data_IF_960456236189
#
_entry.id   IF_960456236189
#
_cell.length_a   1.000
_cell.length_b   1.000
_cell.length_c   1.000
_cell.angle_alpha   90.00
_cell.angle_beta   90.00
_cell.angle_gamma   90.00
#
_symmetry.space_group_name_H-M   'P 1'
#
loop_
_entity.id
_entity.type
_entity.pdbx_description
1 polymer ?
#
# COMPACT_ATOMS: atom_id res chain seq x y z
N UNK A 1 -110.21 -3.24 33.65
CA UNK A 1 -109.31 -3.12 32.78
C UNK A 1 -108.84 -2.06 31.68
N UNK A 2 -109.33 -1.17 31.82
CA UNK A 2 -108.92 -0.12 30.73
C UNK A 2 -107.72 1.05 30.86
N UNK A 3 -106.98 0.18 32.13
CA UNK A 3 -105.42 1.07 32.11
C UNK A 3 -104.46 0.65 31.14
N UNK A 4 -104.48 -0.58 30.61
CA UNK A 4 -103.14 -1.15 30.04
C UNK A 4 -102.76 -1.47 28.50
N UNK A 5 -103.95 -0.63 27.70
CA UNK A 5 -103.69 -0.51 26.57
C UNK A 5 -103.68 1.33 25.67
N UNK A 6 -102.55 1.28 25.60
CA UNK A 6 -102.43 3.00 24.97
C UNK A 6 -103.42 3.44 24.46
N UNK A 7 -103.90 4.42 24.34
CA UNK A 7 -104.95 4.89 23.40
C UNK A 7 -104.54 4.63 22.08
N UNK A 8 -105.46 4.31 21.05
CA UNK A 8 -104.82 4.26 19.45
C UNK A 8 -103.63 5.20 19.35
N UNK A 9 -104.25 6.63 19.69
CA UNK A 9 -103.18 7.96 19.45
C UNK A 9 -102.10 8.10 19.68
N UNK A 10 -101.78 7.36 21.21
CA UNK A 10 -100.83 7.82 21.61
C UNK A 10 -99.66 6.60 21.16
N UNK A 11 -99.77 5.86 20.76
CA UNK A 11 -99.33 4.17 19.94
C UNK A 11 -98.74 5.54 18.49
N UNK A 12 -99.93 5.74 18.00
CA UNK A 12 -99.84 6.64 16.72
C UNK A 12 -98.64 7.75 16.45
N UNK A 13 -98.95 8.54 17.59
CA UNK A 13 -97.83 9.61 18.16
C UNK A 13 -96.60 9.35 18.82
N UNK A 14 -96.33 7.94 19.31
CA UNK A 14 -95.03 7.27 19.28
C UNK A 14 -94.21 6.32 18.24
N UNK A 15 -94.70 6.01 17.16
CA UNK A 15 -94.52 5.63 16.06
C UNK A 15 -93.89 6.82 15.52
N UNK A 16 -94.66 8.02 14.78
CA UNK A 16 -93.94 8.93 14.49
C UNK A 16 -92.81 9.72 15.31
N UNK A 17 -92.93 10.10 16.37
CA UNK A 17 -92.18 10.45 17.29
C UNK A 17 -90.32 9.34 16.88
N UNK A 18 -90.95 7.90 17.01
CA UNK A 18 -89.98 7.08 16.45
C UNK A 18 -89.33 7.12 15.04
N UNK A 19 -90.05 7.72 14.06
CA UNK A 19 -89.68 7.53 12.56
C UNK A 19 -88.68 8.76 12.50
N UNK A 20 -89.41 9.78 13.26
CA UNK A 20 -88.62 11.13 13.04
C UNK A 20 -87.09 10.80 13.47
N UNK A 21 -87.21 10.27 14.91
CA UNK A 21 -85.55 10.09 15.52
C UNK A 21 -85.25 9.63 14.72
N UNK A 22 -85.38 8.01 14.07
CA UNK A 22 -84.58 6.79 12.99
C UNK A 22 -84.93 7.91 11.59
N UNK A 23 -85.14 8.89 10.96
CA UNK A 23 -84.71 9.27 10.41
C UNK A 23 -83.20 10.61 10.35
N UNK A 24 -83.60 10.85 11.77
CA UNK A 24 -82.66 12.33 12.29
C UNK A 24 -81.16 10.98 12.57
N UNK A 25 -81.73 9.97 13.05
CA UNK A 25 -80.12 8.94 13.62
C UNK A 25 -79.76 8.22 12.00
N UNK A 26 -80.58 8.29 10.90
CA UNK A 26 -79.99 7.69 9.55
C UNK A 26 -79.10 9.09 8.76
N UNK A 27 -79.92 10.06 8.82
CA UNK A 27 -79.62 10.96 8.03
C UNK A 27 -77.78 11.47 9.03
N UNK A 28 -77.62 11.70 10.50
CA UNK A 28 -76.62 12.48 11.50
C UNK A 28 -75.91 11.41 11.84
N UNK A 29 -76.37 10.29 12.18
CA UNK A 29 -75.35 9.24 12.84
C UNK A 29 -74.73 8.30 11.28
N UNK A 30 -75.28 7.58 10.32
CA UNK A 30 -74.70 6.62 9.61
C UNK A 30 -73.51 7.12 8.81
N UNK A 31 -73.71 8.42 8.39
CA UNK A 31 -72.79 9.23 7.89
C UNK A 31 -71.47 9.50 8.98
N UNK A 32 -71.16 9.63 9.83
CA UNK A 32 -70.11 9.76 10.32
C UNK A 32 -69.01 8.24 10.88
N UNK A 33 -70.28 7.58 10.95
CA UNK A 33 -69.44 5.93 11.58
C UNK A 33 -68.69 5.17 10.43
N UNK A 34 -69.78 5.33 9.18
CA UNK A 34 -69.15 4.96 8.02
C UNK A 34 -68.19 5.89 7.59
N UNK A 35 -67.83 6.74 7.89
CA UNK A 35 -66.14 7.27 7.61
C UNK A 35 -65.30 6.95 8.41
N UNK A 36 -65.61 6.82 9.80
CA UNK A 36 -64.70 6.09 10.73
C UNK A 36 -63.74 4.75 10.21
N UNK A 37 -65.30 4.52 9.66
CA UNK A 37 -64.88 2.49 9.41
C UNK A 37 -64.12 2.67 8.15
N UNK A 38 -64.36 3.69 7.18
CA UNK A 38 -63.33 3.74 5.97
C UNK A 38 -61.93 4.14 5.94
N UNK A 39 -62.10 5.14 7.47
CA UNK A 39 -60.49 6.32 7.77
C UNK A 39 -59.83 4.64 8.44
N UNK A 40 -60.44 3.58 9.13
CA UNK A 40 -59.58 2.55 9.78
C UNK A 40 -59.12 1.65 8.71
N UNK A 41 -59.84 1.74 7.75
CA UNK A 41 -59.49 0.43 6.91
C UNK A 41 -58.30 1.35 5.94
N UNK A 42 -58.70 2.16 5.72
CA UNK A 42 -57.75 2.75 4.43
C UNK A 42 -56.16 2.98 5.09
N UNK A 43 -56.10 3.48 6.89
CA UNK A 43 -55.14 3.32 7.63
C UNK A 43 -54.18 1.71 7.76
N UNK A 44 -55.46 0.91 7.47
CA UNK A 44 -54.89 -0.54 7.99
C UNK A 44 -54.26 -0.72 6.30
N UNK A 45 -54.58 -0.23 5.42
CA UNK A 45 -54.34 -0.88 4.13
C UNK A 45 -53.09 0.06 3.45
N UNK A 46 -52.71 1.35 4.26
CA UNK A 46 -51.36 1.99 4.05
C UNK A 46 -50.58 1.60 4.82
N UNK A 47 -50.62 0.67 5.97
CA UNK A 47 -50.01 0.63 7.20
C UNK A 47 -49.61 -0.56 6.34
N UNK A 48 -49.98 -1.67 6.13
CA UNK A 48 -49.83 -2.55 5.64
C UNK A 48 -48.74 -2.65 4.08
N UNK A 49 -49.26 -1.77 3.27
CA UNK A 49 -48.41 -1.68 1.89
C UNK A 49 -46.96 -0.89 2.32
N UNK A 50 -47.28 0.03 3.44
CA UNK A 50 -45.66 0.59 4.00
C UNK A 50 -44.74 -0.47 4.58
N UNK A 51 -45.85 -1.29 5.21
CA UNK A 51 -44.87 -2.61 5.49
C UNK A 51 -44.11 -3.78 4.95
N UNK A 52 -45.16 -3.62 3.98
CA UNK A 52 -44.53 -4.68 2.73
C UNK A 52 -43.32 -3.81 1.91
N UNK A 53 -43.59 -2.48 1.67
CA UNK A 53 -42.68 -1.79 0.71
C UNK A 53 -41.33 -1.81 1.56
N UNK A 54 -41.18 -1.69 2.94
CA UNK A 54 -40.22 -1.75 3.49
C UNK A 54 -39.43 -2.70 3.83
N UNK A 55 -40.05 -4.21 3.85
CA UNK A 55 -38.98 -5.15 3.54
C UNK A 55 -39.21 -5.66 2.41
N UNK A 56 -39.85 -5.33 1.46
CA UNK A 56 -38.82 -5.36 -0.32
C UNK A 56 -38.18 -4.13 -0.10
N UNK A 57 -37.73 -3.25 0.35
CA UNK A 57 -36.66 -2.36 0.54
C UNK A 57 -35.37 -2.76 0.86
N UNK A 58 -35.69 -3.79 2.40
CA UNK A 58 -34.99 -3.70 3.11
C UNK A 58 -34.06 -5.31 2.67
N UNK A 59 -34.67 -5.66 2.02
CA UNK A 59 -34.50 -6.93 0.88
C UNK A 59 -33.60 -6.42 -0.17
N UNK A 60 -34.00 -5.23 -0.78
CA UNK A 60 -33.07 -5.29 -1.96
C UNK A 60 -31.81 -4.64 -1.45
N UNK A 61 -31.89 -3.68 -0.23
CA UNK A 61 -30.46 -3.24 0.75
C UNK A 61 -29.60 -4.28 1.14
N UNK A 62 -29.76 -5.60 1.42
CA UNK A 62 -29.40 -6.74 1.61
C UNK A 62 -28.99 -7.33 1.02
N UNK A 63 -29.26 -7.61 -0.45
CA UNK A 63 -28.86 -7.63 -1.55
C UNK A 63 -27.46 -7.34 -2.56
N UNK A 64 -28.11 -5.90 -2.49
CA UNK A 64 -26.75 -4.88 -2.72
C UNK A 64 -25.72 -4.77 -1.52
N UNK A 65 -26.04 -4.82 -0.81
CA UNK A 65 -24.77 -5.09 0.31
C UNK A 65 -23.74 -6.58 0.43
N UNK A 66 -24.47 -7.22 0.10
CA UNK A 66 -24.08 -8.46 -0.13
C UNK A 66 -22.88 -8.77 -1.70
N UNK A 67 -23.76 -7.93 -2.72
CA UNK A 67 -23.35 -7.77 -3.97
C UNK A 67 -22.02 -6.49 -3.62
N UNK A 68 -21.69 -5.48 -2.91
CA UNK A 68 -20.89 -5.05 -2.51
C UNK A 68 -19.50 -5.20 -1.97
N UNK A 69 -20.31 -6.20 -0.93
CA UNK A 69 -18.94 -6.71 -0.09
C UNK A 69 -18.45 -7.65 -0.53
N UNK A 70 -18.68 -8.71 -1.85
CA UNK A 70 -18.00 -9.65 -2.46
C UNK A 70 -17.36 -8.77 -3.93
N UNK A 71 -17.73 -7.44 -4.59
CA UNK A 71 -17.08 -6.58 -5.30
C UNK A 71 -15.67 -5.99 -4.32
N UNK A 72 -16.22 -5.66 -3.11
CA UNK A 72 -15.08 -5.29 -2.22
C UNK A 72 -13.92 -6.50 -2.08
N UNK A 73 -14.40 -7.58 -2.07
CA UNK A 73 -13.43 -8.75 -1.55
C UNK A 73 -12.56 -9.43 -3.18
N UNK A 74 -13.34 -9.00 -4.47
CA UNK A 74 -12.77 -9.35 -5.34
C UNK A 74 -11.59 -8.17 -5.51
N UNK A 75 -12.18 -7.47 -5.44
CA UNK A 75 -10.95 -5.76 -5.57
C UNK A 75 -9.85 -6.16 -4.44
N UNK A 76 -10.05 -6.05 -3.28
CA UNK A 76 -8.86 -5.98 -2.15
C UNK A 76 -8.24 -7.32 -2.94
N UNK A 77 -8.84 -8.71 -3.22
CA UNK A 77 -7.88 -9.49 -3.23
C UNK A 77 -6.71 -9.67 -4.50
N UNK A 78 -7.45 -9.00 -5.75
CA UNK A 78 -6.59 -8.08 -6.89
C UNK A 78 -5.60 -7.04 -6.21
N UNK A 79 -5.87 -6.36 -5.91
CA UNK A 79 -5.14 -4.97 -4.81
C UNK A 79 -3.44 -5.91 -4.52
N UNK A 80 -4.07 -6.73 -3.30
CA UNK A 80 -3.30 -7.64 -2.59
C UNK A 80 -2.21 -8.32 -3.98
N UNK A 81 -2.46 -9.31 -5.26
CA UNK A 81 -2.00 -9.89 -6.22
C UNK A 81 -1.07 -8.46 -6.37
N UNK A 82 -1.59 -7.20 -6.98
CA UNK A 82 -1.33 -6.55 -7.45
C UNK A 82 0.33 -6.00 -6.75
N UNK A 83 0.03 -5.52 -5.57
CA UNK A 83 0.88 -5.64 -4.75
C UNK A 83 2.17 -6.42 -3.97
N UNK A 84 1.37 -8.01 -4.60
CA UNK A 84 3.07 -8.61 -4.27
C UNK A 84 3.35 -9.07 -5.53
N UNK A 85 2.85 -8.85 -6.91
CA UNK A 85 3.80 -8.17 -7.89
C UNK A 85 4.47 -7.47 -8.24
N UNK A 86 4.01 -6.42 -7.89
CA UNK A 86 5.05 -5.03 -7.73
C UNK A 86 5.87 -5.20 -6.67
N UNK A 87 6.08 -5.50 -5.54
CA UNK A 87 6.87 -6.22 -4.32
C UNK A 87 7.56 -7.02 -4.57
N UNK A 88 7.75 -8.22 -5.75
CA UNK A 88 8.71 -9.38 -6.14
C UNK A 88 9.63 -8.21 -7.09
N UNK A 89 8.92 -7.82 -7.85
CA UNK A 89 9.24 -6.66 -9.25
C UNK A 89 10.40 -6.22 -8.41
N UNK A 90 10.14 -5.19 -7.40
CA UNK A 90 11.08 -4.11 -6.48
C UNK A 90 12.51 -4.85 -6.49
N UNK A 91 11.80 -6.28 -5.88
CA UNK A 91 12.94 -6.96 -5.44
C UNK A 91 13.96 -7.86 -6.34
N UNK A 92 13.40 -7.59 -7.45
CA UNK A 92 14.35 -8.68 -8.60
C UNK A 92 14.80 -7.31 -9.11
N UNK A 93 14.36 -6.54 -9.30
CA UNK A 93 15.31 -4.79 -9.64
C UNK A 93 15.78 -4.82 -8.68
N UNK A 94 15.69 -4.38 -7.68
CA UNK A 94 16.79 -4.01 -6.91
C UNK A 94 18.03 -4.80 -6.98
N UNK A 95 17.85 -6.36 -6.82
CA UNK A 95 18.80 -7.31 -6.84
C UNK A 95 19.65 -7.46 -8.20
N UNK A 96 19.09 -7.00 -9.59
CA UNK A 96 19.83 -6.76 -10.62
C UNK A 96 21.03 -5.19 -10.13
N UNK A 97 20.37 -4.24 -10.10
CA UNK A 97 20.97 -2.70 -9.92
C UNK A 97 22.16 -3.31 -8.68
N UNK A 98 21.90 -3.94 -8.07
CA UNK A 98 22.63 -4.75 -6.81
C UNK A 98 23.56 -5.28 -7.40
N UNK A 99 23.51 -6.26 -8.11
CA UNK A 99 24.78 -7.46 -8.73
C UNK A 99 25.53 -6.19 -9.94
N UNK A 100 24.90 -5.36 -10.24
CA UNK A 100 25.72 -4.48 -11.33
C UNK A 100 26.80 -3.63 -10.77
N UNK A 101 26.27 -2.69 -9.35
CA UNK A 101 26.81 -2.24 -8.92
C UNK A 101 27.95 -2.69 -7.88
N UNK A 102 27.79 -4.20 -7.82
CA UNK A 102 28.54 -4.73 -6.59
C UNK A 102 29.53 -5.50 -7.53
N UNK A 103 29.53 -5.81 -9.07
CA UNK A 103 30.30 -6.09 -10.16
C UNK A 103 31.45 -4.93 -10.66
N UNK A 104 31.36 -3.93 -10.51
CA UNK A 104 31.11 -2.54 -10.97
C UNK A 104 32.52 -1.73 -9.83
N UNK A 105 32.13 -2.28 -8.27
CA UNK A 105 33.15 -2.04 -7.26
C UNK A 105 33.77 -3.41 -7.23
N UNK A 106 33.68 -4.59 -7.17
CA UNK A 106 34.96 -5.69 -7.63
C UNK A 106 35.72 -5.09 -8.68
N UNK A 107 35.37 -4.64 -9.79
CA UNK A 107 36.04 -4.02 -10.89
C UNK A 107 36.85 -3.40 -10.48
N UNK A 108 36.42 -1.92 -9.59
CA UNK A 108 37.47 -0.88 -9.17
C UNK A 108 38.24 -1.67 -8.27
N UNK A 109 37.61 -2.08 -7.43
CA UNK A 109 38.39 -3.01 -6.66
C UNK A 109 39.70 -3.57 -6.81
N UNK A 110 39.94 -4.05 -8.04
CA UNK A 110 40.90 -5.06 -8.84
C UNK A 110 42.01 -4.31 -9.08
N UNK A 111 41.26 -2.98 -9.84
CA UNK A 111 41.95 -2.09 -10.51
C UNK A 111 43.10 -1.70 -9.83
N UNK A 112 42.33 -0.69 -8.53
CA UNK A 112 43.29 -0.10 -7.20
C UNK A 112 44.17 -1.30 -6.80
N UNK A 113 43.87 -2.08 -6.49
CA UNK A 113 44.92 -3.32 -5.87
C UNK A 113 45.92 -3.25 -7.27
N UNK A 114 46.03 -3.62 -8.64
CA UNK A 114 46.95 -4.12 -9.45
C UNK A 114 47.73 -2.60 -9.82
N UNK A 115 47.17 -1.20 -9.11
CA UNK A 115 47.40 -0.33 -9.11
C UNK A 115 48.62 -0.14 -8.01
N UNK A 116 48.49 -0.30 -6.88
CA UNK A 116 49.21 -0.93 -6.03
C UNK A 116 49.81 -1.34 -5.44
N UNK A 117 49.63 -2.69 -6.46
CA UNK A 117 50.80 -3.83 -6.43
C UNK A 117 51.85 -3.15 -7.14
N UNK A 118 51.56 -2.50 -8.51
CA UNK A 118 52.73 -1.63 -9.60
C UNK A 118 53.84 -0.89 -8.77
N UNK A 119 52.50 0.18 -8.10
CA UNK A 119 53.53 0.97 -7.36
C UNK A 119 54.11 0.02 -6.21
N UNK A 120 53.95 -0.62 -5.16
CA UNK A 120 54.67 -1.04 -4.25
C UNK A 120 56.25 -2.14 -4.98
N UNK A 121 55.65 -2.45 -6.07
CA UNK A 121 56.66 -3.23 -6.71
C UNK A 121 57.87 -2.69 -7.43
N UNK A 122 57.54 -1.11 -7.75
CA UNK A 122 58.53 0.31 -7.98
C UNK A 122 59.02 0.02 -6.88
N UNK A 123 58.56 0.67 -5.67
CA UNK A 123 59.51 0.79 -4.49
C UNK A 123 60.39 -0.54 -4.22
N UNK A 124 59.78 -1.68 -4.25
CA UNK A 124 60.61 -2.24 -3.76
C UNK A 124 62.22 -2.33 -4.85
N UNK A 125 62.24 -2.04 -6.31
CA UNK A 125 63.02 -2.09 -7.30
C UNK A 125 64.11 -0.74 -6.71
N UNK A 126 63.30 0.20 -6.00
CA UNK A 126 64.03 1.47 -5.88
C UNK A 126 64.72 1.02 -4.61
N UNK A 127 64.39 0.39 -3.84
CA UNK A 127 65.24 0.13 -2.10
C UNK A 127 66.10 -1.04 -2.79
N UNK A 128 65.63 -1.85 -3.72
CA UNK A 128 67.21 -3.24 -4.19
C UNK A 128 68.15 -2.10 -4.88
N UNK A 129 67.83 -1.01 -6.17
CA UNK A 129 68.93 -0.12 -6.39
C UNK A 129 69.68 0.54 -5.65
N UNK A 130 69.07 1.30 -4.84
CA UNK A 130 69.75 1.60 -3.18
C UNK A 130 70.42 0.82 -2.51
N UNK A 131 70.13 -0.37 -2.62
CA UNK A 131 71.12 -1.27 -1.33
C UNK A 131 72.26 -1.62 -2.56
N UNK A 132 71.56 -2.15 -4.02
CA UNK A 132 73.07 -2.63 -5.03
C UNK A 132 74.01 -1.32 -4.84
N UNK A 133 73.60 -0.09 -4.83
CA UNK A 133 74.71 1.29 -4.93
C UNK A 133 75.18 1.32 -3.59
N UNK A 134 74.66 1.09 -2.36
CA UNK A 134 75.61 0.85 -1.03
C UNK A 134 76.38 -0.28 -1.17
N UNK A 135 75.85 -1.19 -1.42
CA UNK A 135 77.30 -2.46 -1.51
C UNK A 135 78.27 -2.29 -2.17
N UNK A 136 78.06 -1.61 -3.66
CA UNK A 136 79.26 -1.53 -4.82
C UNK A 136 79.73 0.08 -3.61
N UNK A 137 79.12 0.75 -3.32
CA UNK A 137 80.16 1.70 -2.89
C UNK A 137 80.86 0.89 -1.49
N UNK A 138 80.50 0.24 -1.08
CA UNK A 138 81.18 -0.24 0.08
C UNK A 138 82.08 -1.34 0.02
N UNK A 139 82.02 -2.23 -0.91
CA UNK A 139 83.02 -3.10 -1.88
C UNK A 139 83.88 -1.91 -2.37
N UNK A 140 83.71 -0.74 -3.28
CA UNK A 140 84.64 0.36 -3.83
C UNK A 140 85.84 0.81 -2.96
N UNK A 141 85.08 1.11 -2.02
CA UNK A 141 86.10 1.23 -1.03
C UNK A 141 86.94 0.60 -0.17
N UNK A 142 86.32 -0.79 -0.31
CA UNK A 142 87.66 -2.04 0.67
C UNK A 142 88.44 -2.25 -0.34
N UNK A 143 87.97 -1.99 -1.60
CA UNK A 143 89.00 -2.36 -2.58
C UNK A 143 90.10 -1.30 -3.18
N UNK A 144 89.73 -0.11 -2.50
CA UNK A 144 90.55 0.88 -2.73
C UNK A 144 91.45 1.57 -1.51
N UNK A 145 90.79 0.65 -0.51
CA UNK A 145 91.86 0.80 0.76
C UNK A 145 93.20 0.57 0.51
N UNK A 146 94.23 -0.01 -0.35
CA UNK A 146 94.98 -0.32 -0.95
C UNK A 146 95.86 0.89 -2.04
N UNK A 147 97.02 1.64 -1.26
CA UNK A 147 97.85 2.70 -1.72
C UNK A 147 98.29 2.47 -3.03
N UNK A 148 98.63 0.79 -4.02
CA UNK A 148 98.38 0.71 -5.11
C UNK A 148 97.12 0.35 -5.61
N UNK A 149 96.23 0.93 -5.21
CA UNK A 149 94.81 0.21 -5.79
C UNK A 149 94.42 1.78 -6.33
N UNK A 150 94.26 2.38 -5.54
CA UNK A 150 94.55 3.80 -5.54
C UNK A 150 95.50 4.94 -6.47
N UNK A 151 96.73 4.07 -7.06
CA UNK A 151 97.74 4.52 -8.08
C UNK A 151 97.02 3.70 -9.31
N UNK A 152 97.04 2.55 -9.35
CA UNK A 152 95.97 2.55 -10.27
C UNK A 152 95.41 2.56 -10.89
N UNK A 153 94.13 3.01 -10.00
CA UNK A 153 93.00 3.96 -10.22
C UNK A 153 93.27 5.41 -11.20
N UNK A 154 94.05 6.15 -10.36
CA UNK A 154 94.35 7.41 -10.97
C UNK A 154 94.97 7.23 -12.65
N UNK A 155 96.19 6.36 -12.72
CA UNK A 155 96.99 5.99 -13.74
C UNK A 155 95.92 5.80 -14.78
N UNK A 156 94.55 4.72 -14.60
CA UNK A 156 93.56 4.72 -15.31
C UNK A 156 92.70 5.64 -16.04
N UNK A 157 92.31 6.74 -15.23
CA UNK A 157 91.64 7.99 -15.37
C UNK A 157 92.65 9.04 -16.03
N UNK A 158 93.92 8.94 -15.91
CA UNK A 158 94.93 9.95 -16.73
C UNK A 158 94.97 9.38 -18.13
N UNK A 159 95.07 8.05 -17.99
CA UNK A 159 95.28 7.16 -19.66
C UNK A 159 93.91 7.44 -20.16
N UNK A 160 92.57 7.56 -20.15
CA UNK A 160 91.24 7.92 -20.34
C UNK A 160 91.24 9.03 -20.70
N UNK A 161 91.47 10.20 -20.18
CA UNK A 161 91.76 11.47 -20.41
C UNK A 161 92.13 11.44 -21.35
N UNK A 162 93.67 11.10 -21.56
CA UNK A 162 94.74 11.55 -22.46
C UNK A 162 94.37 10.88 -23.66
N UNK A 163 93.26 10.19 -23.68
CA UNK A 163 93.18 9.27 -25.32
C UNK A 163 91.57 9.96 -25.90
N UNK A 164 91.46 11.42 -25.44
CA UNK A 164 90.85 12.69 -26.28
C UNK A 164 91.13 14.18 -25.86
#
# INVERSE_FOLDING_TARGET
MELVTPGVGLIVWQAVAFIIVLLILRAFAWNPIMSALRTREGLIEDSLKAAENAKAEMEQVKLDNEYLLQEAKIERDKLLKDATVIANKIKEDAKKETSVITDKMIADAKSSIESEKKAALAEVKNLVAELSLEISEKLLREKLSDDKSQKALIDKFLKEVKVN
#
